data_IF_250865236812
#
_entry.id   IF_250865236812
#
_cell.length_a   1.000
_cell.length_b   1.000
_cell.length_c   1.000
_cell.angle_alpha   90.00
_cell.angle_beta   90.00
_cell.angle_gamma   90.00
#
_symmetry.space_group_name_H-M   'P 1'
#
loop_
_entity.id
_entity.type
_entity.pdbx_description
1 polymer ?
#
# COMPACT_ATOMS: atom_id res chain seq x y z
N UNK A 1 -9.05 -2.03 -37.32
CA UNK A 1 -7.24 -1.49 -36.59
C UNK A 1 -7.15 -2.40 -35.95
N UNK A 2 -5.95 -2.79 -35.87
CA UNK A 2 -5.41 -3.72 -34.94
C UNK A 2 -5.47 -3.53 -33.37
N UNK A 3 -6.15 -4.57 -32.68
CA UNK A 3 -6.33 -4.17 -31.31
C UNK A 3 -5.49 -3.50 -30.50
N UNK A 4 -5.59 -2.10 -29.57
CA UNK A 4 -4.90 -1.97 -28.15
C UNK A 4 -4.05 -2.78 -27.49
N UNK A 5 -2.42 -2.60 -27.96
CA UNK A 5 -2.03 -3.68 -26.94
C UNK A 5 -1.68 -2.99 -25.63
N UNK A 6 -1.32 -3.55 -24.33
CA UNK A 6 -0.97 -2.62 -23.52
C UNK A 6 -0.19 -3.45 -22.57
N UNK A 7 0.65 -3.45 -22.23
CA UNK A 7 1.76 -4.06 -21.11
C UNK A 7 1.74 -3.48 -19.90
N UNK A 8 1.48 -4.46 -19.02
CA UNK A 8 1.38 -4.13 -17.52
C UNK A 8 2.74 -4.86 -16.49
N UNK A 9 3.61 -3.26 -16.26
CA UNK A 9 4.81 -4.38 -15.38
C UNK A 9 4.49 -4.30 -13.81
N UNK A 10 4.61 -5.38 -13.72
CA UNK A 10 4.47 -6.03 -12.22
C UNK A 10 3.31 -6.20 -11.63
N UNK A 11 2.65 -7.29 -11.01
CA UNK A 11 1.69 -8.02 -10.81
C UNK A 11 1.50 -8.48 -9.37
N UNK A 12 1.54 -7.37 -8.31
CA UNK A 12 1.42 -7.09 -7.41
C UNK A 12 -0.48 -6.51 -7.31
N UNK A 13 -0.79 -5.85 -6.31
CA UNK A 13 -2.22 -5.29 -6.33
C UNK A 13 -2.44 -4.02 -7.36
N UNK A 14 -1.57 -3.91 -7.78
CA UNK A 14 -1.44 -2.65 -8.77
C UNK A 14 -1.79 -3.16 -10.33
N UNK A 15 -0.62 -4.00 -10.31
CA UNK A 15 -0.82 -4.34 -11.87
C UNK A 15 -1.85 -4.97 -12.15
N UNK A 16 -2.53 -6.19 -11.25
CA UNK A 16 -3.18 -7.37 -11.55
C UNK A 16 -4.57 -6.89 -11.54
N UNK A 17 -5.15 -5.30 -11.01
CA UNK A 17 -6.29 -4.63 -11.30
C UNK A 17 -6.04 -4.03 -12.06
N UNK A 18 -4.84 -3.18 -13.07
CA UNK A 18 -5.04 -2.96 -13.92
C UNK A 18 -5.32 -3.50 -15.25
N UNK A 19 -4.72 -4.90 -15.04
CA UNK A 19 -4.99 -6.03 -16.14
C UNK A 19 -6.28 -6.50 -16.32
N UNK A 20 -6.45 -6.80 -14.97
CA UNK A 20 -8.08 -7.49 -14.62
C UNK A 20 -9.05 -6.50 -15.48
N UNK A 21 -9.03 -4.87 -15.43
CA UNK A 21 -9.93 -4.17 -16.03
C UNK A 21 -9.75 -4.07 -17.44
N UNK A 22 -8.22 -4.19 -18.23
CA UNK A 22 -8.15 -3.57 -19.04
C UNK A 22 -8.42 -5.51 -20.00
N UNK A 23 -8.62 -6.68 -19.46
CA UNK A 23 -8.98 -7.87 -20.17
C UNK A 23 -9.99 -8.18 -20.04
N UNK A 24 -11.11 -7.48 -19.10
CA UNK A 24 -12.61 -7.35 -18.89
C UNK A 24 -13.25 -6.24 -19.93
N UNK A 25 -12.50 -5.48 -20.86
CA UNK A 25 -12.70 -4.72 -21.72
C UNK A 25 -12.67 -4.89 -23.29
N UNK A 26 -11.76 -6.43 -22.98
CA UNK A 26 -11.10 -6.81 -24.42
C UNK A 26 -10.09 -6.42 -25.18
N UNK A 27 -9.03 -5.45 -24.22
CA UNK A 27 -7.99 -5.30 -25.03
C UNK A 27 -7.02 -6.32 -24.15
N UNK A 28 -5.98 -5.92 -25.46
CA UNK A 28 -4.93 -7.08 -25.24
C UNK A 28 -4.02 -6.63 -24.51
N UNK A 29 -3.74 -7.31 -23.32
CA UNK A 29 -2.95 -6.90 -22.46
C UNK A 29 -2.08 -8.25 -21.52
N UNK A 30 -0.71 -7.32 -21.14
CA UNK A 30 0.28 -8.33 -20.94
C UNK A 30 0.86 -8.24 -19.73
N UNK A 31 0.63 -9.13 -18.82
CA UNK A 31 1.17 -8.71 -17.45
C UNK A 31 2.07 -9.43 -17.05
N UNK A 32 2.87 -8.82 -16.61
CA UNK A 32 4.67 -9.07 -16.19
C UNK A 32 5.02 -8.80 -14.58
N UNK A 33 5.14 -10.44 -14.54
CA UNK A 33 6.05 -11.03 -13.09
C UNK A 33 7.30 -11.26 -13.07
N UNK A 34 8.14 -10.78 -12.15
CA UNK A 34 9.89 -11.47 -12.23
C UNK A 34 9.13 -12.71 -10.99
N UNK A 35 8.66 -12.90 -10.22
CA UNK A 35 8.96 -13.71 -9.18
C UNK A 35 7.18 -14.21 -8.65
N UNK A 36 6.90 -15.16 -9.33
CA UNK A 36 5.07 -15.41 -9.24
C UNK A 36 5.40 -16.45 -7.70
N UNK A 37 6.07 -16.50 -6.91
CA UNK A 37 5.76 -17.32 -5.88
C UNK A 37 6.33 -16.58 -4.67
N UNK A 38 6.31 -15.34 -4.92
CA UNK A 38 7.06 -14.08 -4.30
C UNK A 38 6.02 -12.73 -4.14
N UNK A 39 6.55 -12.44 -2.47
CA UNK A 39 5.26 -10.81 -2.62
C UNK A 39 6.57 -10.05 -2.29
N UNK A 40 6.02 -8.62 -2.39
CA UNK A 40 6.51 -7.25 -1.47
C UNK A 40 6.14 -7.77 0.46
N UNK A 41 7.13 -8.14 0.73
CA UNK A 41 6.52 -7.55 2.51
C UNK A 41 5.82 -7.04 2.96
N UNK A 42 5.17 -6.62 3.99
CA UNK A 42 4.11 -5.83 3.94
C UNK A 42 2.93 -6.69 5.18
N UNK A 43 2.90 -5.79 6.16
CA UNK A 43 1.82 -5.70 7.64
C UNK A 43 0.53 -6.27 7.15
N UNK A 44 -0.06 -6.48 5.94
CA UNK A 44 -1.16 -7.18 5.51
C UNK A 44 -2.43 -6.64 5.46
N UNK A 45 -2.54 -5.71 6.01
CA UNK A 45 -4.25 -5.05 6.49
C UNK A 45 -4.74 -4.39 5.20
N UNK A 46 -5.63 -5.11 4.88
CA UNK A 46 -6.59 -4.35 4.02
C UNK A 46 -7.69 -3.58 4.92
N UNK A 47 -8.35 -1.85 3.86
CA UNK A 47 -9.76 -1.96 4.57
C UNK A 47 -10.53 -2.46 3.82
N UNK A 48 -12.05 -2.33 4.30
CA UNK A 48 -13.08 -3.26 4.00
C UNK A 48 -13.67 -2.43 2.72
N UNK A 49 -13.43 -1.42 2.39
CA UNK A 49 -13.76 -1.26 0.78
C UNK A 49 -13.14 -1.85 0.14
N UNK A 50 -11.82 -2.15 0.30
CA UNK A 50 -10.88 -2.94 -0.65
C UNK A 50 -11.62 -4.53 -1.08
N UNK A 51 -12.21 -5.09 0.17
CA UNK A 51 -12.71 -6.53 -0.31
C UNK A 51 -14.01 -6.18 -0.92
N UNK A 52 -14.75 -5.44 -0.79
CA UNK A 52 -16.18 -5.09 -1.61
C UNK A 52 -15.43 -5.09 -2.84
N UNK A 53 -14.66 -3.45 -2.95
CA UNK A 53 -14.62 -3.22 -4.11
C UNK A 53 -13.87 -4.36 -5.61
N UNK A 54 -13.05 -4.73 -4.70
CA UNK A 54 -12.34 -5.40 -5.56
C UNK A 54 -12.61 -7.41 -5.85
N UNK A 55 -13.59 -7.56 -5.12
CA UNK A 55 -14.43 -8.72 -4.87
C UNK A 55 -13.78 -9.59 -4.63
N UNK A 56 -13.04 -9.44 -3.27
CA UNK A 56 -12.14 -10.54 -2.45
C UNK A 56 -12.90 -11.19 -1.50
N UNK A 57 -12.72 -12.34 -1.63
CA UNK A 57 -13.55 -13.78 -1.35
C UNK A 57 -13.01 -13.56 0.29
N UNK A 58 -13.37 -14.24 1.25
CA UNK A 58 -13.27 -14.53 2.19
C UNK A 58 -12.09 -15.24 2.32
N UNK A 59 -11.96 -16.12 2.02
CA UNK A 59 -11.12 -17.44 1.77
C UNK A 59 -9.42 -16.93 1.91
N UNK A 60 -9.39 -15.89 1.39
CA UNK A 60 -8.14 -15.51 1.15
C UNK A 60 -7.90 -13.97 2.53
N UNK A 61 -8.72 -13.80 3.44
CA UNK A 61 -8.73 -13.03 4.17
C UNK A 61 -8.66 -14.03 5.35
N UNK A 62 -6.72 -13.76 5.89
CA UNK A 62 -6.35 -14.90 7.49
C UNK A 62 -7.05 -14.47 8.17
N UNK A 63 -6.98 -13.29 8.68
CA UNK A 63 -7.62 -12.95 9.91
C UNK A 63 -8.64 -11.49 9.57
N UNK A 64 -9.86 -11.53 10.46
CA UNK A 64 -10.61 -10.68 10.14
C UNK A 64 -10.51 -9.29 11.79
N UNK A 65 -9.90 -8.85 11.53
CA UNK A 65 -9.08 -7.49 12.94
C UNK A 65 -10.26 -6.79 13.33
N UNK A 66 -10.89 -7.16 14.46
CA UNK A 66 -12.04 -6.12 14.79
C UNK A 66 -11.13 -4.93 15.91
N UNK A 67 -10.43 -5.31 17.12
CA UNK A 67 -9.69 -4.39 17.85
C UNK A 67 -8.25 -4.20 17.62
N UNK A 68 -7.94 -2.69 17.72
CA UNK A 68 -6.71 -2.14 17.35
C UNK A 68 -6.51 -1.70 18.74
N UNK A 69 -4.92 -1.88 19.44
CA UNK A 69 -4.90 -1.31 20.20
C UNK A 69 -3.43 -0.05 20.29
N UNK A 70 -3.87 1.14 20.46
CA UNK A 70 -2.35 1.94 19.96
C UNK A 70 -1.96 2.17 22.03
N UNK A 71 -0.47 1.40 21.34
CA UNK A 71 0.41 1.86 22.61
C UNK A 71 1.06 3.35 22.28
N UNK A 72 1.15 4.21 23.51
CA UNK A 72 2.01 5.62 24.06
C UNK A 72 3.66 5.25 23.72
N UNK A 73 4.45 6.05 24.06
CA UNK A 73 5.50 5.67 24.47
C UNK A 73 5.72 5.54 25.65
N UNK A 74 4.98 6.06 26.38
CA UNK A 74 4.80 5.75 28.39
C UNK A 74 3.98 3.80 28.50
N UNK A 75 3.83 3.65 27.37
CA UNK A 75 3.23 2.36 27.10
C UNK A 75 1.49 2.21 27.81
N UNK A 76 1.04 3.62 27.75
CA UNK A 76 -0.69 3.78 27.80
C UNK A 76 -1.07 3.01 26.61
N UNK A 77 -1.98 1.86 27.13
CA UNK A 77 -2.78 1.85 25.90
C UNK A 77 -4.05 2.20 26.27
N UNK A 78 -4.55 2.29 24.57
CA UNK A 78 -6.30 2.45 24.21
C UNK A 78 -6.40 1.50 23.10
N UNK A 79 -7.63 1.22 23.37
CA UNK A 79 -8.44 -0.07 22.87
C UNK A 79 -9.65 1.11 22.00
N UNK A 80 -9.34 0.00 20.89
CA UNK A 80 -10.05 0.52 19.65
C UNK A 80 -10.95 -0.32 19.16
N UNK A 81 -11.90 -0.25 19.55
CA UNK A 81 -13.19 -1.32 18.48
C UNK A 81 -13.80 -1.00 17.28
N UNK A 82 -14.89 -1.38 16.77
CA UNK A 82 -15.20 -1.65 15.38
C UNK A 82 -16.31 -2.35 15.71
N UNK A 83 -17.08 -1.17 16.40
CA UNK A 83 -18.57 -1.54 16.48
C UNK A 83 -19.44 -1.90 15.99
N UNK A 84 -19.45 -2.00 14.38
CA UNK A 84 -20.70 -2.37 13.51
C UNK A 84 -19.85 -4.04 13.66
N UNK A 85 -21.10 -4.84 13.68
CA UNK A 85 -20.96 -6.30 13.53
C UNK A 85 -20.17 -7.05 12.07
N UNK A 86 -20.75 -6.43 11.09
CA UNK A 86 -20.12 -6.47 10.22
C UNK A 86 -18.85 -5.88 9.24
N UNK A 87 -18.31 -5.04 10.29
CA UNK A 87 -16.95 -4.32 9.76
C UNK A 87 -16.00 -4.82 10.05
N UNK A 88 -14.85 -4.58 9.56
CA UNK A 88 -13.48 -5.39 10.06
C UNK A 88 -11.96 -4.80 9.19
N UNK A 89 -11.07 -5.17 9.52
CA UNK A 89 -9.89 -4.94 8.83
C UNK A 89 -9.66 -6.19 8.42
N UNK A 90 -9.24 -6.13 7.02
CA UNK A 90 -9.11 -7.85 6.41
C UNK A 90 -7.75 -7.92 6.54
N UNK A 91 -6.96 -8.89 7.43
CA UNK A 91 -5.93 -8.87 7.44
C UNK A 91 -5.19 -10.30 6.53
N UNK A 92 -4.25 -9.86 4.86
CA UNK A 92 -4.12 -10.75 4.32
C UNK A 92 -2.08 -11.20 4.53
N UNK A 93 -2.04 -12.37 3.71
CA UNK A 93 -0.82 -12.74 3.43
C UNK A 93 -0.32 -12.33 1.96
N UNK A 94 0.69 -11.49 1.41
CA UNK A 94 0.52 -10.81 -0.01
C UNK A 94 0.63 -12.21 -0.87
N UNK A 95 1.13 -13.36 -0.44
CA UNK A 95 1.42 -14.24 -1.59
C UNK A 95 -0.21 -14.85 -1.84
N UNK A 96 -0.60 -14.84 -1.04
CA UNK A 96 -2.06 -15.59 -1.50
C UNK A 96 -2.98 -14.06 -2.36
N UNK A 97 -2.85 -13.01 -1.59
CA UNK A 97 -3.67 -12.26 -2.10
C UNK A 97 -3.41 -11.39 -3.76
N UNK A 98 -2.01 -11.35 -3.46
CA UNK A 98 -1.03 -10.91 -5.23
C UNK A 98 -1.41 -12.11 -6.21
N UNK A 99 -1.58 -13.51 -5.74
CA UNK A 99 -1.73 -14.68 -6.29
C UNK A 99 -3.16 -14.29 -6.86
N UNK A 100 -4.35 -14.46 -5.66
CA UNK A 100 -5.31 -14.30 -6.31
C UNK A 100 -5.42 -13.25 -7.40
N UNK A 101 -5.37 -12.06 -7.47
CA UNK A 101 -5.88 -10.70 -7.87
C UNK A 101 -4.79 -11.47 -9.33
N UNK A 102 -4.17 -11.80 -9.34
CA UNK A 102 -3.18 -11.90 -10.42
C UNK A 102 -3.63 -12.89 -11.65
N UNK A 103 -4.25 -14.13 -10.95
CA UNK A 103 -4.70 -15.10 -11.66
C UNK A 103 -6.18 -15.15 -11.80
N UNK A 104 -6.91 -14.04 -11.56
CA UNK A 104 -8.37 -13.46 -11.96
C UNK A 104 -7.81 -12.65 -12.67
N UNK A 105 -6.84 -12.05 -12.80
CA UNK A 105 -6.44 -11.26 -13.90
C UNK A 105 -6.06 -12.47 -15.35
N UNK A 106 -5.34 -13.20 -15.01
CA UNK A 106 -5.01 -14.44 -16.23
C UNK A 106 -6.65 -14.87 -16.42
N UNK A 107 -7.31 -15.30 -15.96
CA UNK A 107 -8.61 -16.37 -16.11
C UNK A 107 -9.61 -15.58 -17.32
N UNK A 108 -9.31 -13.65 -16.97
CA UNK A 108 -10.53 -12.76 -17.78
C UNK A 108 -9.47 -12.52 -19.23
N UNK A 109 -8.65 -13.25 -19.74
CA UNK A 109 -7.60 -12.76 -20.56
C UNK A 109 -6.58 -12.11 -20.29
N UNK A 110 -5.61 -11.89 -19.43
CA UNK A 110 -4.81 -10.83 -19.55
C UNK A 110 -3.57 -12.21 -20.25
N UNK A 111 -2.70 -11.80 -20.80
CA UNK A 111 -1.46 -12.38 -20.95
C UNK A 111 -0.57 -12.55 -19.88
N UNK A 112 -0.39 -13.67 -18.80
CA UNK A 112 0.55 -13.78 -17.55
C UNK A 112 1.67 -13.76 -17.81
N UNK A 113 3.07 -13.07 -18.05
CA UNK A 113 4.14 -13.43 -18.41
C UNK A 113 5.04 -13.65 -17.24
N UNK A 114 5.71 -14.91 -17.01
CA UNK A 114 6.80 -14.77 -15.40
C UNK A 114 8.07 -13.92 -16.36
N UNK A 115 8.26 -13.33 -16.38
CA UNK A 115 9.29 -12.30 -16.64
C UNK A 115 10.31 -10.99 -16.27
N UNK A 116 11.59 -11.09 -16.38
CA UNK A 116 12.12 -9.50 -15.30
C UNK A 116 12.02 -8.49 -16.83
N UNK A 117 11.50 -7.84 -16.58
CA UNK A 117 11.60 -6.25 -17.87
C UNK A 117 12.34 -5.52 -17.18
N UNK A 118 13.60 -5.98 -18.10
CA UNK A 118 14.91 -4.86 -17.87
C UNK A 118 14.73 -3.61 -19.13
N UNK A 119 14.49 -3.34 -19.69
CA UNK A 119 14.36 -2.11 -21.33
C UNK A 119 13.10 -2.08 -21.59
N UNK A 120 12.86 -0.43 -20.99
CA UNK A 120 11.78 -0.16 -22.19
C UNK A 120 12.57 1.09 -22.86
N UNK A 121 12.03 0.92 -24.35
CA UNK A 121 12.57 2.11 -25.76
C UNK A 121 10.99 2.57 -25.97
N UNK A 122 11.62 3.92 -25.40
CA UNK A 122 10.32 4.63 -25.83
C UNK A 122 10.63 5.25 -27.35
N UNK A 123 9.40 5.41 -28.34
CA UNK A 123 9.82 5.57 -29.68
C UNK A 123 9.97 7.21 -29.89
N UNK A 124 10.76 7.33 -30.77
CA UNK A 124 10.86 8.72 -31.52
C UNK A 124 9.70 9.57 -31.98
N UNK A 125 8.75 8.78 -32.58
CA UNK A 125 7.37 8.87 -32.85
C UNK A 125 6.27 8.69 -31.90
N UNK A 126 5.84 9.71 -31.52
CA UNK A 126 4.08 9.17 -30.83
C UNK A 126 3.18 8.20 -32.05
N UNK A 127 3.65 7.70 -32.82
CA UNK A 127 2.63 7.07 -33.75
C UNK A 127 3.25 5.38 -33.38
N UNK A 128 4.09 5.34 -33.38
CA UNK A 128 5.18 3.97 -33.06
C UNK A 128 4.86 3.69 -31.61
N UNK A 129 4.75 1.91 -31.99
CA UNK A 129 4.60 1.00 -30.45
C UNK A 129 5.81 1.39 -29.74
N UNK A 130 6.10 1.12 -28.23
CA UNK A 130 6.82 0.83 -27.63
C UNK A 130 7.48 -0.23 -27.28
N UNK A 131 8.72 -0.79 -26.82
CA UNK A 131 9.36 -1.61 -26.78
C UNK A 131 9.83 -2.27 -25.73
N UNK A 132 9.26 -3.19 -25.31
CA UNK A 132 9.42 -4.10 -23.85
C UNK A 132 10.56 -5.13 -24.27
N UNK A 133 11.64 -4.65 -23.12
CA UNK A 133 12.62 -5.67 -23.64
C UNK A 133 12.71 -6.67 -21.61
N UNK A 134 12.41 -8.09 -21.79
CA UNK A 134 12.56 -8.96 -20.67
C UNK A 134 13.08 -10.15 -21.16
N UNK A 135 13.67 -10.79 -19.16
CA UNK A 135 14.30 -11.94 -19.63
C UNK A 135 12.88 -12.92 -19.28
N UNK A 136 12.41 -14.06 -20.11
CA UNK A 136 11.34 -14.69 -19.89
C UNK A 136 12.12 -15.90 -18.84
N UNK A 137 11.13 -16.32 -17.92
CA UNK A 137 11.40 -17.39 -16.89
C UNK A 137 10.31 -18.73 -17.35
N UNK A 138 9.56 -18.94 -17.85
CA UNK A 138 8.61 -19.81 -18.48
C UNK A 138 9.22 -21.36 -18.60
N UNK A 139 10.24 -21.09 -18.69
CA UNK A 139 11.12 -22.47 -18.91
C UNK A 139 12.24 -22.98 -17.48
N UNK A 140 11.96 -22.43 -16.69
CA UNK A 140 11.96 -22.16 -15.37
C UNK A 140 13.44 -22.10 -14.87
N UNK A 141 14.16 -21.05 -15.76
CA UNK A 141 15.59 -20.49 -15.93
C UNK A 141 15.73 -19.69 -15.02
N UNK A 142 16.71 -19.27 -14.17
CA UNK A 142 16.99 -18.24 -12.95
C UNK A 142 17.30 -17.26 -14.29
N UNK A 143 18.10 -17.26 -15.03
CA UNK A 143 18.83 -16.28 -15.98
C UNK A 143 17.37 -15.77 -16.96
N UNK A 144 16.56 -16.89 -17.06
CA UNK A 144 15.50 -16.73 -18.47
C UNK A 144 16.05 -16.51 -19.89
N UNK A 145 14.88 -16.28 -20.96
CA UNK A 145 15.36 -16.59 -22.32
C UNK A 145 14.96 -14.37 -22.43
N UNK A 146 16.36 -13.80 -23.35
CA UNK A 146 16.00 -12.81 -23.82
C UNK A 146 14.43 -12.57 -24.47
N UNK A 147 13.43 -12.20 -24.63
CA UNK A 147 13.17 -11.19 -25.88
C UNK A 147 12.26 -10.05 -25.33
N UNK A 148 11.72 -9.56 -26.27
CA UNK A 148 10.80 -8.36 -26.68
C UNK A 148 9.22 -8.32 -27.19
N UNK A 149 8.94 -7.63 -27.12
CA UNK A 149 7.35 -7.32 -27.30
C UNK A 149 7.09 -5.72 -27.04
N UNK A 150 6.24 -5.43 -28.62
CA UNK A 150 5.71 -4.38 -28.91
C UNK A 150 4.40 -4.23 -28.37
N UNK A 151 4.12 -2.88 -27.91
CA UNK A 151 2.81 -2.44 -27.10
C UNK A 151 3.10 -1.08 -27.29
N UNK A 152 1.28 -0.69 -27.36
CA UNK A 152 1.25 0.80 -27.55
C UNK A 152 1.32 1.39 -26.58
N UNK A 153 1.09 0.63 -25.12
CA UNK A 153 0.47 2.20 -23.82
C UNK A 153 1.15 0.90 -22.79
N UNK A 154 2.39 1.56 -22.03
CA UNK A 154 2.30 1.04 -20.60
C UNK A 154 2.41 1.36 -19.31
N UNK A 155 1.77 0.44 -18.84
CA UNK A 155 1.61 0.84 -17.13
C UNK A 155 2.52 0.61 -16.20
N UNK A 156 3.20 1.56 -15.45
CA UNK A 156 4.24 0.91 -14.75
C UNK A 156 4.04 0.48 -12.93
N UNK A 157 3.75 -0.49 -13.09
CA UNK A 157 3.30 -1.33 -11.61
C UNK A 157 4.15 -1.61 -10.94
N UNK A 158 5.63 -1.66 -11.33
CA UNK A 158 6.41 -2.37 -10.78
C UNK A 158 7.29 -2.09 -9.07
N UNK A 159 6.20 -1.76 -8.51
CA UNK A 159 6.74 -1.33 -7.41
C UNK A 159 7.64 0.13 -7.25
N UNK A 160 8.47 -0.03 -5.88
CA UNK A 160 8.73 1.31 -5.61
C UNK A 160 10.42 1.64 -6.34
N UNK A 161 10.93 0.08 -6.38
CA UNK A 161 12.21 0.69 -7.59
C UNK A 161 12.13 0.47 -8.85
N UNK A 162 10.88 0.99 -9.70
CA UNK A 162 10.60 0.90 -10.94
C UNK A 162 11.01 1.17 -11.81
N UNK A 163 11.47 0.38 -12.53
CA UNK A 163 12.30 0.41 -13.89
C UNK A 163 11.37 1.15 -14.83
N UNK A 164 10.08 1.22 -15.14
CA UNK A 164 9.54 1.87 -16.23
C UNK A 164 9.80 3.48 -15.76
N UNK A 165 9.50 3.71 -14.51
CA UNK A 165 9.90 4.81 -14.15
C UNK A 165 11.17 5.82 -14.47
N UNK A 166 12.11 4.72 -14.28
CA UNK A 166 13.23 5.25 -14.35
C UNK A 166 13.81 5.30 -15.77
N UNK A 167 13.05 4.68 -16.79
CA UNK A 167 12.71 5.26 -18.34
C UNK A 167 12.59 5.93 -18.97
N UNK A 168 11.39 6.52 -17.79
CA UNK A 168 10.72 7.44 -18.87
C UNK A 168 10.64 9.10 -17.70
N UNK A 169 12.22 8.75 -16.98
CA UNK A 169 13.01 10.06 -16.16
C UNK A 169 11.58 10.34 -15.28
N UNK A 170 11.34 9.86 -14.33
CA UNK A 170 9.60 9.95 -13.61
C UNK A 170 10.33 11.17 -12.59
N UNK A 171 11.26 11.21 -12.28
CA UNK A 171 11.87 12.22 -10.96
C UNK A 171 11.69 11.04 -10.54
N UNK A 172 12.50 11.61 -8.75
CA UNK A 172 12.75 10.15 -7.47
C UNK A 172 11.46 10.83 -6.19
N UNK A 173 11.31 10.11 -5.72
CA UNK A 173 10.30 10.38 -4.42
C UNK A 173 10.85 10.38 -3.09
N UNK A 174 10.89 10.91 -2.12
CA UNK A 174 10.97 10.39 -0.97
C UNK A 174 10.46 8.99 -0.40
N UNK A 175 11.16 8.13 0.10
CA UNK A 175 10.58 7.15 0.93
C UNK A 175 11.04 6.90 2.29
N UNK A 176 9.97 5.87 3.32
CA UNK A 176 10.41 5.17 4.34
C UNK A 176 10.88 4.05 4.40
N UNK A 177 11.62 3.40 5.26
CA UNK A 177 11.67 1.68 4.97
C UNK A 177 11.09 1.21 5.97
N UNK A 178 10.93 -0.13 5.47
CA UNK A 178 9.77 -0.61 6.71
C UNK A 178 10.67 -2.02 6.15
N UNK A 179 10.74 -2.13 8.16
CA UNK A 179 11.33 -3.50 7.80
C UNK A 179 10.68 -4.58 8.82
N UNK A 180 10.44 -5.88 8.77
CA UNK A 180 9.71 -6.71 9.57
C UNK A 180 9.94 -8.08 9.55
N UNK A 181 9.93 -8.58 10.92
CA UNK A 181 9.77 -10.02 10.68
C UNK A 181 8.80 -11.05 11.03
N UNK A 182 8.83 -12.18 10.32
CA UNK A 182 7.14 -12.72 10.68
C UNK A 182 7.81 -13.66 11.62
N UNK A 183 7.07 -13.64 12.83
CA UNK A 183 7.17 -14.75 14.11
C UNK A 183 5.82 -15.41 14.62
N UNK A 184 6.06 -16.95 13.78
CA UNK A 184 5.25 -17.80 14.38
C UNK A 184 5.13 -18.30 15.62
N UNK A 185 3.95 -17.84 16.62
CA UNK A 185 3.42 -18.30 17.62
C UNK A 185 2.89 -19.19 18.24
N UNK A 186 3.29 -20.16 19.62
CA UNK A 186 2.13 -20.76 20.16
C UNK A 186 0.80 -20.64 20.05
N UNK A 187 -0.02 -21.32 19.92
CA UNK A 187 -1.60 -21.47 19.51
C UNK A 187 -2.46 -20.38 20.55
N UNK A 188 -1.71 -20.85 21.80
CA UNK A 188 -1.55 -19.85 23.25
C UNK A 188 -2.10 -18.50 22.96
N UNK A 189 -0.52 -18.37 22.11
CA UNK A 189 -0.50 -16.45 22.39
C UNK A 189 -1.28 -16.27 20.70
N UNK A 190 -1.59 -17.46 20.10
CA UNK A 190 -2.16 -17.07 18.72
C UNK A 190 -3.42 -16.26 19.54
N UNK A 191 -4.01 -17.11 20.37
CA UNK A 191 -5.21 -16.69 20.30
C UNK A 191 -5.49 -15.11 20.92
N UNK A 192 -4.72 -14.83 21.44
CA UNK A 192 -4.46 -13.31 21.85
C UNK A 192 -5.04 -12.01 20.45
N UNK A 193 -4.10 -12.76 19.70
CA UNK A 193 -4.41 -12.09 18.29
C UNK A 193 -4.90 -12.60 17.22
N UNK A 194 -6.33 -13.03 17.45
CA UNK A 194 -7.05 -14.05 17.08
C UNK A 194 -8.19 -12.22 16.27
N UNK A 195 -8.39 -11.69 16.48
CA UNK A 195 -8.92 -10.27 16.16
C UNK A 195 -8.46 -8.73 16.82
N UNK A 196 -7.14 -9.21 17.08
CA UNK A 196 -6.30 -7.92 17.47
C UNK A 196 -4.76 -7.40 16.83
N UNK A 197 -5.35 -5.80 16.65
CA UNK A 197 -3.68 -5.79 15.44
C UNK A 197 -3.53 -4.72 16.83
N UNK A 198 -1.91 -4.64 16.74
CA UNK A 198 -1.28 -3.41 17.83
C UNK A 198 -0.48 -2.50 16.81
N UNK A 199 -0.35 -1.26 17.53
CA UNK A 199 -0.19 -0.20 16.85
C UNK A 199 1.00 0.44 18.00
N UNK A 200 2.39 1.08 17.62
CA UNK A 200 3.26 1.23 18.99
C UNK A 200 3.82 2.35 17.93
N UNK A 201 3.36 3.52 18.52
CA UNK A 201 4.38 4.80 18.74
C UNK A 201 5.45 5.15 19.71
N UNK A 202 6.56 6.04 19.53
CA UNK A 202 7.61 6.37 20.23
C UNK A 202 9.17 6.08 19.30
N UNK A 203 9.97 7.15 19.98
CA UNK A 203 11.22 7.05 19.32
C UNK A 203 11.86 5.77 19.27
N UNK A 204 11.75 4.96 20.25
CA UNK A 204 12.35 3.70 20.59
C UNK A 204 12.06 2.65 19.31
N UNK A 205 11.04 2.61 19.40
CA UNK A 205 10.55 1.64 18.08
C UNK A 205 10.25 2.69 16.26
N UNK A 206 9.99 3.81 16.63
CA UNK A 206 9.94 4.29 14.97
C UNK A 206 9.44 6.13 16.08
N UNK A 207 10.98 6.92 15.34
CA UNK A 207 11.23 8.35 15.21
C UNK A 207 10.29 8.73 14.86
N UNK A 208 9.63 8.47 13.19
CA UNK A 208 8.84 9.21 12.27
C UNK A 208 7.55 8.65 11.55
N UNK A 209 7.57 7.45 12.53
CA UNK A 209 6.27 6.90 11.77
C UNK A 209 5.69 5.62 12.65
N UNK A 210 5.61 4.52 12.98
CA UNK A 210 5.11 3.59 14.16
C UNK A 210 5.22 2.10 13.77
N UNK A 211 5.43 1.35 14.63
CA UNK A 211 5.99 -0.12 14.90
C UNK A 211 4.62 -0.90 14.91
N UNK A 212 4.17 -2.37 14.65
CA UNK A 212 3.09 -3.23 14.58
C UNK A 212 3.26 -4.38 14.73
N UNK A 213 2.35 -4.77 15.65
CA UNK A 213 2.32 -6.09 15.56
C UNK A 213 0.54 -6.74 14.99
N UNK A 214 0.90 -7.53 13.40
CA UNK A 214 -0.14 -7.66 12.83
C UNK A 214 -0.41 -8.80 12.56
N UNK A 215 -1.77 -9.61 13.08
CA UNK A 215 -1.53 -10.88 12.70
C UNK A 215 -2.21 -11.72 11.17
N UNK A 216 -2.02 -12.60 11.01
CA UNK A 216 -1.82 -13.66 9.89
C UNK A 216 -2.79 -14.91 10.55
N UNK A 217 -2.62 -16.15 9.78
CA UNK A 217 -3.29 -17.23 10.04
C UNK A 217 -2.51 -17.54 11.25
N UNK A 218 -0.94 -18.20 10.79
CA UNK A 218 -0.74 -19.12 12.06
C UNK A 218 0.84 -17.95 12.71
N UNK A 219 0.84 -16.54 12.19
CA UNK A 219 2.24 -15.96 12.55
C UNK A 219 1.42 -14.46 12.84
N UNK A 220 2.37 -13.48 13.34
CA UNK A 220 2.32 -12.20 12.94
C UNK A 220 3.56 -11.65 13.27
N UNK A 221 2.88 -10.27 11.61
CA UNK A 221 3.96 -9.94 11.09
C UNK A 221 4.46 -8.52 12.43
N UNK A 222 5.61 -7.94 12.79
CA UNK A 222 6.36 -7.75 13.85
C UNK A 222 7.59 -6.57 13.22
N UNK A 223 7.22 -5.39 13.01
CA UNK A 223 7.59 -4.67 12.40
C UNK A 223 7.92 -3.24 13.00
N UNK A 224 8.62 -2.49 11.97
CA UNK A 224 8.23 -0.78 12.22
C UNK A 224 9.11 -0.13 11.09
N UNK A 225 8.67 0.88 10.73
CA UNK A 225 9.06 2.08 9.44
C UNK A 225 9.66 3.09 10.31
N UNK A 226 11.02 3.53 9.50
CA UNK A 226 11.40 4.72 9.68
C UNK A 226 11.64 5.38 8.23
N UNK A 227 11.95 7.12 8.08
CA UNK A 227 12.43 7.97 7.11
C UNK A 227 13.98 7.16 6.41
N UNK A 228 14.04 7.59 5.31
CA UNK A 228 15.21 7.27 4.69
C UNK A 228 16.53 7.97 4.98
N UNK A 229 15.95 8.90 6.01
CA UNK A 229 17.37 9.64 7.01
C UNK A 229 17.43 9.15 8.45
N UNK A 230 16.84 8.21 8.87
CA UNK A 230 16.95 7.35 9.55
C UNK A 230 17.57 5.82 9.47
N UNK A 231 16.97 5.31 8.50
CA UNK A 231 17.17 4.05 7.99
C UNK A 231 18.38 3.53 8.77
N UNK A 232 19.63 4.03 9.57
CA UNK A 232 20.46 3.08 10.31
C UNK A 232 19.77 2.83 11.67
N UNK A 233 18.81 3.40 12.02
CA UNK A 233 18.51 2.99 13.38
C UNK A 233 17.31 1.71 12.95
N UNK A 234 17.08 1.35 11.38
CA UNK A 234 16.08 0.35 11.76
C UNK A 234 16.59 -0.85 12.36
N UNK A 235 17.54 -1.39 12.46
CA UNK A 235 17.67 -2.81 13.65
C UNK A 235 17.40 -2.32 14.91
N UNK A 236 18.06 -1.36 15.41
CA UNK A 236 17.87 -0.52 16.71
C UNK A 236 16.42 -0.54 17.53
N UNK A 237 15.67 -0.03 16.30
CA UNK A 237 14.31 0.20 16.44
C UNK A 237 13.67 -1.11 16.06
N UNK A 238 14.03 -2.33 15.75
CA UNK A 238 13.12 -3.36 15.46
C UNK A 238 13.45 -4.19 16.93
N UNK A 239 14.87 -3.74 17.58
CA UNK A 239 14.85 -4.61 18.59
C UNK A 239 13.96 -4.18 19.77
N UNK A 240 13.81 -2.59 19.86
CA UNK A 240 12.49 -1.94 20.55
C UNK A 240 11.33 -2.74 20.41
N UNK A 241 10.86 -2.61 19.35
CA UNK A 241 9.19 -3.15 19.32
C UNK A 241 9.39 -4.74 19.46
N UNK A 242 10.26 -5.56 19.55
CA UNK A 242 10.49 -6.78 20.08
C UNK A 242 10.64 -6.55 21.42
N UNK A 243 11.16 -5.86 21.97
CA UNK A 243 11.20 -5.78 23.85
C UNK A 243 9.51 -5.35 24.33
N UNK A 244 9.35 -3.96 23.26
CA UNK A 244 7.80 -3.81 23.73
C UNK A 244 7.15 -4.61 23.77
N UNK A 245 6.73 -5.78 22.89
CA UNK A 245 5.79 -6.86 22.44
C UNK A 245 6.52 -8.30 23.45
N UNK A 246 7.82 -7.95 24.12
CA UNK A 246 8.30 -9.11 24.19
C UNK A 246 7.21 -10.45 25.13
N UNK A 247 6.29 -9.68 26.20
CA UNK A 247 4.97 -10.67 26.86
C UNK A 247 4.29 -11.75 25.68
N UNK A 248 3.84 -10.92 24.92
CA UNK A 248 2.93 -11.16 23.84
C UNK A 248 3.67 -12.20 22.40
N UNK A 249 4.68 -12.16 22.74
CA UNK A 249 5.99 -13.22 21.96
C UNK A 249 6.54 -13.99 22.37
N UNK A 250 5.95 -14.70 23.50
CA UNK A 250 6.91 -15.84 24.25
C UNK A 250 6.88 -17.04 23.55
N UNK A 251 7.70 -17.62 23.44
CA UNK A 251 7.80 -18.74 22.77
C UNK A 251 7.99 -18.66 21.07
N UNK A 252 7.83 -17.53 20.86
CA UNK A 252 7.65 -17.02 19.18
C UNK A 252 9.32 -17.44 18.23
N UNK A 253 9.03 -17.84 16.82
CA UNK A 253 9.84 -18.40 16.33
C UNK A 253 10.49 -17.01 15.11
N UNK A 254 11.41 -16.70 14.47
CA UNK A 254 11.42 -15.27 13.61
C UNK A 254 11.52 -17.46 12.29
N UNK A 255 10.67 -17.08 11.49
CA UNK A 255 10.77 -17.64 10.16
C UNK A 255 10.99 -16.82 8.90
N UNK A 256 10.83 -15.98 9.11
CA UNK A 256 11.45 -14.78 8.02
C UNK A 256 11.57 -12.88 8.32
N UNK A 257 12.79 -12.64 8.28
CA UNK A 257 13.16 -11.06 8.03
C UNK A 257 13.36 -10.46 6.53
N UNK A 258 12.06 -9.72 6.64
CA UNK A 258 12.14 -8.72 5.37
C UNK A 258 12.08 -7.12 6.01
N UNK A 259 12.15 -6.40 4.43
CA UNK A 259 12.59 -5.11 4.53
C UNK A 259 12.09 -4.43 2.63
N UNK A 260 11.43 -3.58 3.14
CA UNK A 260 11.14 -3.25 1.43
C UNK A 260 10.94 -1.26 1.99
N UNK A 261 11.14 -0.45 0.81
CA UNK A 261 11.02 0.91 0.54
C UNK A 261 9.61 1.07 0.29
N UNK A 262 8.71 2.07 1.12
CA UNK A 262 7.57 2.66 0.99
C UNK A 262 7.89 3.80 0.72
N UNK A 263 7.17 4.20 -0.53
CA UNK A 263 7.18 5.46 -1.60
C UNK A 263 6.30 6.45 -1.11
N UNK A 264 6.43 7.48 -0.07
CA UNK A 264 5.21 8.25 0.77
C UNK A 264 5.21 9.63 0.05
N UNK A 265 5.57 10.09 -1.45
CA UNK A 265 5.71 10.93 -2.26
C UNK A 265 5.02 10.58 -3.60
N UNK A 266 4.14 11.17 -4.00
CA UNK A 266 4.39 11.16 -5.41
C UNK A 266 5.41 11.35 -6.41
N UNK A 267 5.60 10.28 -7.40
CA UNK A 267 6.64 11.00 -8.37
C UNK A 267 6.20 12.41 -9.20
N UNK A 268 7.69 13.30 -9.26
CA UNK A 268 7.13 14.48 -10.20
C UNK A 268 6.28 13.99 -11.30
N UNK A 269 6.80 12.96 -12.53
CA UNK A 269 6.08 12.97 -13.41
C UNK A 269 5.51 11.15 -13.56
N UNK A 270 4.29 10.99 -13.30
CA UNK A 270 3.72 10.10 -13.33
C UNK A 270 2.60 9.63 -14.66
N UNK A 271 2.93 9.98 -16.01
CA UNK A 271 3.06 10.22 -16.72
C UNK A 271 3.60 10.67 -18.09
N UNK A 272 4.25 9.82 -18.84
CA UNK A 272 4.99 10.61 -19.65
C UNK A 272 4.71 9.67 -21.12
N UNK A 273 4.40 10.52 -22.23
CA UNK A 273 3.85 9.94 -23.78
C UNK A 273 2.58 8.67 -23.72
N UNK A 274 2.45 7.29 -23.63
CA UNK A 274 1.71 6.32 -23.21
C UNK A 274 2.33 5.90 -22.45
N UNK A 275 3.09 6.02 -21.28
CA UNK A 275 3.64 5.69 -20.06
C UNK A 275 2.89 6.08 -18.62
N UNK A 276 1.96 5.03 -18.18
CA UNK A 276 1.55 5.48 -16.85
C UNK A 276 2.01 4.83 -15.71
N UNK A 277 2.22 5.66 -14.22
CA UNK A 277 2.90 4.84 -13.63
C UNK A 277 1.57 5.05 -12.12
N UNK A 278 1.58 3.71 -11.74
CA UNK A 278 0.56 3.45 -11.28
C UNK A 278 1.09 2.62 -9.14
N UNK A 279 0.09 2.75 -8.20
CA UNK A 279 0.77 2.37 -7.05
C UNK A 279 2.27 2.56 -6.75
N UNK A 280 3.05 1.82 -5.93
CA UNK A 280 4.60 2.52 -5.46
C UNK A 280 5.23 2.70 -6.53
N UNK A 281 5.07 2.68 -7.96
CA UNK A 281 5.47 2.97 -9.19
C UNK A 281 5.36 4.30 -8.95
N UNK A 282 3.93 5.36 -9.01
CA UNK A 282 3.76 6.38 -8.87
C UNK A 282 3.63 7.03 -8.03
N UNK A 283 3.85 6.54 -6.58
CA UNK A 283 4.54 7.01 -5.14
C UNK A 283 2.46 7.51 -4.77
N UNK A 284 1.79 6.16 -4.68
CA UNK A 284 0.52 6.55 -4.14
C UNK A 284 0.51 5.85 -2.53
N UNK A 285 1.12 5.93 -1.80
CA UNK A 285 0.97 5.31 -0.30
C UNK A 285 0.93 6.37 0.30
N UNK A 286 -0.24 6.11 1.26
CA UNK A 286 -0.39 7.25 2.48
C UNK A 286 0.49 7.67 3.30
N UNK A 287 0.91 8.94 3.76
CA UNK A 287 1.32 9.59 4.90
C UNK A 287 0.58 8.79 5.74
N UNK A 288 1.42 9.03 7.29
CA UNK A 288 1.18 8.40 9.01
C UNK A 288 0.30 7.18 8.77
N UNK A 289 -0.38 6.51 7.87
CA UNK A 289 -0.62 5.35 7.83
C UNK A 289 0.42 4.13 7.52
N UNK A 290 1.14 4.10 6.16
CA UNK A 290 2.23 3.87 4.92
C UNK A 290 1.21 2.85 4.29
N UNK A 291 -0.14 3.01 4.47
CA UNK A 291 -1.33 2.18 3.88
C UNK A 291 -0.82 2.25 1.84
N UNK A 292 -0.58 0.96 1.83
CA UNK A 292 -0.20 0.92 -0.03
C UNK A 292 -0.91 0.43 -0.97
N UNK A 293 -2.02 -0.87 -0.65
CA UNK A 293 -2.39 -1.79 -1.14
C UNK A 293 -3.97 -1.40 -1.56
N UNK A 294 -4.57 -1.08 -1.15
CA UNK A 294 -5.85 -0.40 -1.73
C UNK A 294 -5.72 1.08 -2.06
N UNK A 295 -4.68 1.83 -2.42
CA UNK A 295 -4.39 3.14 -3.19
C UNK A 295 -3.91 2.28 -4.64
N UNK A 296 -2.84 1.39 -4.08
CA UNK A 296 -1.96 0.91 -5.17
C UNK A 296 -3.07 0.07 -6.23
N UNK A 297 -3.70 -1.06 -6.08
CA UNK A 297 -5.27 -1.47 -6.64
C UNK A 297 -6.08 -0.38 -7.35
N UNK A 298 -6.29 0.78 -6.39
CA UNK A 298 -7.28 1.38 -6.91
C UNK A 298 -6.55 2.64 -7.83
N UNK A 299 -5.37 2.99 -7.70
CA UNK A 299 -5.00 3.87 -8.88
C UNK A 299 -4.77 3.18 -10.17
N UNK A 300 -4.54 2.07 -10.14
CA UNK A 300 -4.23 1.14 -11.42
C UNK A 300 -5.58 0.86 -12.57
N UNK A 301 -6.58 0.47 -11.28
CA UNK A 301 -7.70 0.28 -11.80
C UNK A 301 -8.20 1.73 -12.32
N UNK A 302 -8.37 2.97 -11.44
CA UNK A 302 -8.65 4.23 -12.45
C UNK A 302 -7.98 4.17 -13.67
N UNK A 303 -6.30 4.16 -13.56
CA UNK A 303 -5.63 4.18 -14.74
C UNK A 303 -6.29 3.52 -15.78
N UNK A 304 -6.55 2.20 -15.29
CA UNK A 304 -6.96 0.90 -16.64
C UNK A 304 -8.59 1.64 -17.14
N UNK A 305 -9.15 1.87 -16.30
CA UNK A 305 -10.90 2.50 -16.72
C UNK A 305 -10.61 3.56 -17.82
N UNK A 306 -9.42 4.50 -17.60
CA UNK A 306 -9.33 5.70 -18.37
C UNK A 306 -8.86 5.30 -19.66
N UNK A 307 -8.34 3.90 -19.45
CA UNK A 307 -7.35 3.83 -20.77
C UNK A 307 -9.03 3.43 -21.65
N UNK A 308 -9.56 2.37 -21.12
CA UNK A 308 -11.24 1.81 -21.81
C UNK A 308 -11.63 2.63 -22.30
N UNK A 309 -12.09 3.88 -21.57
CA UNK A 309 -12.89 5.23 -21.46
C UNK A 309 -12.10 5.64 -23.35
N UNK A 310 -11.08 6.48 -22.97
CA UNK A 310 -10.38 7.00 -23.40
C UNK A 310 -9.80 6.42 -25.10
N UNK A 311 -9.58 4.54 -25.08
CA UNK A 311 -9.48 4.48 -26.12
C UNK A 311 -10.33 4.01 -27.20
N UNK A 312 -11.69 4.00 -26.20
CA UNK A 312 -13.19 3.50 -26.62
C UNK A 312 -12.87 1.64 -27.15
N UNK A 313 -12.86 1.36 -25.81
CA UNK A 313 -12.45 -0.03 -25.68
C UNK A 313 -10.96 -0.61 -26.87
N UNK A 314 -10.28 0.13 -26.77
CA UNK A 314 -9.15 -0.42 -27.57
C UNK A 314 -9.32 0.17 -29.28
N UNK A 315 -10.21 0.93 -29.61
CA UNK A 315 -10.44 1.15 -30.93
C UNK A 315 -9.32 2.08 -31.36
N UNK A 316 -8.88 3.20 -30.54
CA UNK A 316 -8.24 3.90 -30.64
C UNK A 316 -7.21 4.11 -29.99
N UNK A 317 -5.33 4.42 -29.49
CA UNK A 317 -4.52 4.19 -28.73
C UNK A 317 -5.22 6.04 -28.27
N UNK A 318 -4.40 5.80 -27.04
CA UNK A 318 -5.39 6.63 -26.07
C UNK A 318 -3.39 7.59 -26.18
N UNK A 319 -3.48 9.22 -26.08
CA UNK A 319 -3.05 10.01 -26.35
C UNK A 319 -2.19 10.59 -24.27
N UNK A 320 -0.66 11.11 -24.22
CA UNK A 320 -0.51 11.22 -22.84
C UNK A 320 -1.56 12.28 -22.11
N UNK A 321 -2.29 13.28 -22.76
CA UNK A 321 -3.67 13.93 -22.10
C UNK A 321 -4.57 12.84 -21.75
N UNK A 322 -5.02 11.99 -22.46
CA UNK A 322 -6.01 11.25 -22.17
C UNK A 322 -5.37 10.34 -20.91
N UNK A 323 -4.32 9.79 -20.44
CA UNK A 323 -3.57 9.34 -19.78
C UNK A 323 -3.26 10.12 -18.52
N UNK A 324 -3.31 11.79 -18.35
CA UNK A 324 -3.58 12.54 -17.57
C UNK A 324 -4.49 12.44 -17.13
N UNK A 325 -5.63 12.13 -17.77
CA UNK A 325 -6.99 12.55 -17.03
C UNK A 325 -7.34 11.29 -15.75
N UNK A 326 -6.35 10.45 -15.69
CA UNK A 326 -6.60 9.47 -14.55
C UNK A 326 -5.55 9.91 -13.15
N UNK A 327 -4.91 10.95 -13.48
CA UNK A 327 -4.41 11.90 -12.42
C UNK A 327 -5.14 12.77 -11.94
N UNK A 328 -5.71 13.70 -13.05
CA UNK A 328 -6.99 14.79 -12.56
C UNK A 328 -7.66 14.23 -11.61
N UNK A 329 -8.41 12.84 -11.98
CA UNK A 329 -9.06 11.93 -11.38
C UNK A 329 -9.35 11.68 -9.65
N UNK A 330 -7.97 11.00 -9.57
CA UNK A 330 -7.17 10.75 -8.10
C UNK A 330 -7.07 11.85 -7.50
N UNK A 331 -6.68 12.82 -7.51
CA UNK A 331 -6.10 14.20 -7.20
C UNK A 331 -7.46 14.89 -6.52
N UNK A 332 -8.49 14.71 -7.79
CA UNK A 332 -9.50 15.26 -7.23
C UNK A 332 -10.58 14.31 -6.02
N UNK A 333 -10.53 12.69 -6.02
CA UNK A 333 -10.96 11.41 -4.89
C UNK A 333 -9.98 11.93 -4.05
N UNK A 334 -9.04 12.06 -4.11
CA UNK A 334 -7.92 11.80 -2.54
C UNK A 334 -7.10 12.64 -2.48
N UNK A 335 -6.35 13.88 -3.29
CA UNK A 335 -6.03 15.19 -2.77
C UNK A 335 -5.89 15.24 -1.58
N UNK A 336 -7.54 15.71 -0.67
CA UNK A 336 -7.88 15.82 0.39
C UNK A 336 -7.19 14.92 1.61
N UNK A 337 -7.58 13.13 1.51
CA UNK A 337 -7.33 12.66 2.12
C UNK A 337 -5.54 12.91 2.29
N UNK A 338 -5.01 12.52 1.30
CA UNK A 338 -3.66 12.94 1.41
C UNK A 338 -3.14 14.08 1.87
N UNK A 339 -3.44 15.29 1.96
CA UNK A 339 -3.36 16.60 2.62
C UNK A 339 -3.43 16.63 4.05
N UNK A 340 -4.90 15.65 4.59
CA UNK A 340 -4.99 15.28 5.68
C UNK A 340 -3.97 14.66 6.67
N UNK A 341 -3.56 13.30 5.88
CA UNK A 341 -2.73 12.66 6.29
C UNK A 341 -1.27 13.19 6.43
N UNK A 342 -0.83 14.19 5.49
CA UNK A 342 0.55 14.71 5.47
C UNK A 342 0.83 15.49 6.98
N UNK A 343 -0.86 16.60 7.20
CA UNK A 343 -0.73 16.97 8.05
C UNK A 343 -0.84 16.46 9.40
N UNK A 344 -1.64 15.10 9.72
CA UNK A 344 -1.24 14.31 10.41
C UNK A 344 0.01 13.56 10.94
N UNK A 345 0.50 13.67 9.94
CA UNK A 345 2.07 13.06 10.06
C UNK A 345 2.91 14.08 10.66
N UNK A 346 3.10 15.15 10.39
CA UNK A 346 3.83 16.55 10.81
C UNK A 346 3.80 16.49 11.98
N UNK A 347 2.49 16.87 12.54
CA UNK A 347 1.91 17.33 14.05
C UNK A 347 1.93 16.20 15.17
N UNK A 348 1.65 14.90 14.94
CA UNK A 348 1.83 13.52 16.07
C UNK A 348 2.97 13.22 16.26
N UNK A 349 3.96 12.91 14.66
CA UNK A 349 4.94 11.60 14.72
C UNK A 349 6.36 12.87 14.75
N UNK A 350 6.43 14.14 15.02
CA UNK A 350 7.32 14.73 15.37
C UNK A 350 8.32 14.56 16.89
N UNK A 351 7.67 14.14 17.40
CA UNK A 351 8.00 13.93 19.35
C UNK A 351 7.06 12.74 20.00
N UNK A 352 7.52 12.26 21.20
CA UNK A 352 6.98 11.54 22.14
C UNK A 352 5.91 12.22 22.56
N UNK A 353 5.75 13.34 23.28
CA UNK A 353 4.66 14.39 23.43
C UNK A 353 3.61 14.28 22.80
N UNK A 354 3.84 14.83 21.58
CA UNK A 354 3.00 14.94 20.71
C UNK A 354 2.50 13.18 20.36
N UNK A 355 2.86 12.19 20.45
CA UNK A 355 2.65 10.65 20.22
C UNK A 355 1.52 10.34 21.09
N UNK A 356 2.22 11.06 22.12
CA UNK A 356 1.15 10.72 24.03
C UNK A 356 -0.20 11.32 23.36
N UNK A 357 -0.12 12.49 22.86
CA UNK A 357 -1.53 13.85 22.75
C UNK A 357 -2.34 12.86 21.70
N UNK A 358 -1.13 12.07 20.81
CA UNK A 358 -2.39 11.13 19.51
C UNK A 358 -3.19 10.32 19.85
N UNK A 359 -2.28 9.47 20.75
CA UNK A 359 -2.47 7.97 21.72
C UNK A 359 -3.88 8.78 22.53
N UNK A 360 -3.74 9.59 23.73
CA UNK A 360 -4.63 10.23 23.95
C UNK A 360 -6.09 10.54 23.69
N UNK A 361 -5.55 11.13 22.29
CA UNK A 361 -7.00 11.43 20.98
C UNK A 361 -7.68 10.64 21.10
N UNK A 362 -7.07 9.24 21.02
CA UNK A 362 -7.21 7.87 20.34
C UNK A 362 -8.36 7.33 21.09
N UNK A 363 -8.23 7.57 22.22
CA UNK A 363 -9.55 7.38 23.08
C UNK A 363 -10.99 8.10 23.29
N UNK A 364 -11.09 9.15 22.35
CA UNK A 364 -12.51 9.39 21.93
C UNK A 364 -13.13 8.77 21.95
N UNK A 365 -14.09 8.13 21.58
CA UNK A 365 -14.98 7.42 20.73
C UNK A 365 -15.60 7.89 18.95
N UNK A 366 -15.41 9.66 19.49
CA UNK A 366 -15.81 10.31 18.28
C UNK A 366 -15.01 10.54 17.67
N UNK A 367 -13.22 10.50 17.88
CA UNK A 367 -12.14 10.25 17.00
C UNK A 367 -12.61 9.06 16.54
N UNK A 368 -12.18 7.65 17.11
CA UNK A 368 -12.21 6.46 17.30
C UNK A 368 -13.24 6.20 15.61
N UNK A 369 -14.33 6.60 15.82
CA UNK A 369 -15.08 6.22 14.82
C UNK A 369 -14.98 7.10 13.59
N UNK A 370 -14.28 8.49 13.48
CA UNK A 370 -14.45 9.05 12.17
C UNK A 370 -12.94 8.71 11.68
N UNK A 371 -11.86 8.20 12.23
CA UNK A 371 -10.75 7.44 11.56
C UNK A 371 -10.87 6.12 10.89
N UNK A 372 -11.82 5.29 11.92
CA UNK A 372 -11.91 4.01 11.64
C UNK A 372 -13.13 4.34 10.23
N UNK A 373 -14.17 4.91 10.21
CA UNK A 373 -14.70 5.13 8.99
C UNK A 373 -14.05 5.43 7.84
N UNK A 374 -13.20 6.50 8.25
CA UNK A 374 -12.36 7.17 6.95
C UNK A 374 -11.15 6.17 6.92
N UNK A 375 -10.38 5.27 7.44
CA UNK A 375 -10.02 4.23 7.04
C UNK A 375 -10.84 2.85 6.31
N UNK A 376 -11.98 2.29 6.69
CA UNK A 376 -12.63 1.51 6.30
C UNK A 376 -12.98 1.33 5.18
N UNK A 377 -13.56 3.15 5.24
CA UNK A 377 -14.26 3.59 3.50
C UNK A 377 -13.26 4.20 2.55
N UNK A 378 -12.24 4.71 2.68
CA UNK A 378 -11.56 5.39 2.40
C UNK A 378 -12.16 7.16 1.91
N UNK A 379 -13.08 7.45 2.25
CA UNK A 379 -13.90 8.76 2.11
C UNK A 379 -13.94 9.51 3.81
N UNK A 380 -13.49 10.99 3.47
CA UNK A 380 -13.36 11.70 4.18
C UNK A 380 -14.73 11.92 4.68
N UNK A 381 -15.25 11.34 6.00
CA UNK A 381 -16.09 11.58 6.77
C UNK A 381 -15.98 13.24 7.12
N UNK A 382 -16.94 13.89 6.40
CA UNK A 382 -17.26 15.12 7.07
C UNK A 382 -17.57 15.33 8.14
N UNK A 383 -16.68 15.33 9.58
CA UNK A 383 -17.04 15.68 10.85
C UNK A 383 -17.90 16.80 10.69
N UNK A 384 -19.56 16.39 11.89
CA UNK A 384 -20.18 17.70 11.98
C UNK A 384 -19.45 18.85 12.60
N UNK A 385 -19.67 20.02 12.55
CA UNK A 385 -18.70 21.33 12.44
C UNK A 385 -18.85 21.75 14.34
N UNK A 386 -19.30 20.84 15.01
CA UNK A 386 -19.56 20.96 16.77
C UNK A 386 -18.93 19.75 17.34
N UNK A 387 -18.58 18.67 16.50
CA UNK A 387 -17.63 17.96 16.39
C UNK A 387 -16.21 18.05 16.19
N UNK A 388 -16.12 18.39 14.73
CA UNK A 388 -14.84 19.16 14.81
C UNK A 388 -14.39 20.27 15.50
N UNK A 389 -14.66 21.18 16.16
CA UNK A 389 -14.63 21.86 16.81
C UNK A 389 -13.93 21.40 18.32
N UNK A 390 -14.62 20.62 18.72
CA UNK A 390 -15.32 19.68 19.97
C UNK A 390 -13.21 18.86 19.90
N UNK A 391 -13.20 18.18 18.88
CA UNK A 391 -11.79 17.33 18.41
C UNK A 391 -10.80 18.23 18.20
N UNK A 392 -10.94 19.59 17.30
CA UNK A 392 -9.47 20.48 17.76
C UNK A 392 -9.24 20.90 18.98
N UNK A 393 -10.40 21.22 19.90
CA UNK A 393 -10.47 21.75 21.28
C UNK A 393 -9.29 20.98 22.04
N UNK A 394 -9.81 19.40 22.03
CA UNK A 394 -8.98 18.31 22.81
C UNK A 394 -8.06 18.40 22.27
N UNK A 395 -7.50 18.28 20.90
CA UNK A 395 -6.68 17.69 20.53
C UNK A 395 -5.36 19.01 21.01
N UNK A 396 -5.52 20.37 20.47
CA UNK A 396 -4.95 21.56 21.36
C UNK A 396 -4.66 21.47 23.00
N UNK A 397 -5.75 20.76 23.24
CA UNK A 397 -5.33 20.43 25.13
C UNK A 397 -4.58 20.14 25.13
N UNK A 398 -4.70 18.20 24.22
CA UNK A 398 -3.93 17.31 24.61
C UNK A 398 -2.18 17.75 24.45
N UNK A 399 -2.28 18.26 23.04
CA UNK A 399 -0.66 18.84 22.91
C UNK A 399 -0.27 19.67 23.76
N UNK A 400 -1.04 21.40 24.69
CA UNK A 400 -0.61 21.42 25.82
C UNK A 400 -0.26 20.53 26.65
N UNK A 401 -0.99 19.42 26.82
CA UNK A 401 -0.67 19.00 28.31
C UNK A 401 0.90 17.57 27.87
N UNK A 402 0.80 17.43 26.59
CA UNK A 402 1.77 16.62 26.47
C UNK A 402 2.99 17.25 26.28
N UNK A 403 3.15 18.66 26.16
CA UNK A 403 4.10 19.71 25.98
C UNK A 403 4.49 19.75 27.45
N UNK A 404 3.23 20.12 28.69
CA UNK A 404 3.58 20.23 29.50
C UNK A 404 4.45 19.03 31.13
N UNK A 405 3.86 17.82 30.58
CA UNK A 405 4.56 16.60 30.92
C UNK A 405 5.38 15.56 29.91
N UNK A 406 6.04 16.77 29.04
CA UNK A 406 7.06 15.94 28.64
C UNK A 406 8.29 16.56 29.29
N UNK A 407 9.46 15.65 29.95
CA UNK A 407 10.81 15.67 30.36
C UNK A 407 11.63 16.40 29.94
#
# INVERSE_FOLDING_TARGET
MPALRVAVVGSGPAGSSAAETLAKAGIETYLFERKLDNAKPCGGAIPLCMVSEFDLPPEIIDRQVRNMKMISPSDIEVDIHIEKQNEYIGMCRREVLDGFMRNRAAELGANLINGTVYKLDIPTSNSQPYTIYYSDHSDGSVKGTHKTLKVDVVIGADGANSRVAKAIDAGDYNYAIAFQERISLPDNMMNYYQDLAEMYVGNDVSPDFYAWVFPKYDHVAVGTGTMRVNQALIKKLQAGIRARAAKKLVGGKIIKVEAHPIPEHPRPRRVVGRVALVGDAAGTVTKSSGEGIYFAAKSARMCAETIVETSNSGSRIPTENDLKLYLKRWDKKYGMTYKVLDILQRVFYNSDASREAFVEMCADKDVQRLTFDSYLYKTVVPANPLIQMKITAKTIGSLLRGNALAP
#
